data_IF_229799023102
#
_entry.id   IF_229799023102
#
_cell.length_a   1.000
_cell.length_b   1.000
_cell.length_c   1.000
_cell.angle_alpha   90.00
_cell.angle_beta   90.00
_cell.angle_gamma   90.00
#
_symmetry.space_group_name_H-M   'P 1'
#
loop_
_entity.id
_entity.type
_entity.pdbx_description
1 polymer ?
#
# COMPACT_ATOMS: atom_id res chain seq x y z
N UNK A 1 29.15 13.11 5.91
CA UNK A 1 28.59 13.97 5.16
C UNK A 1 26.95 13.52 5.62
N UNK A 2 26.31 12.51 5.43
CA UNK A 2 24.99 12.19 5.43
C UNK A 2 24.52 12.93 6.91
N UNK A 3 24.97 12.51 8.22
CA UNK A 3 24.20 12.75 8.95
C UNK A 3 24.66 14.43 9.36
N UNK A 4 25.72 15.17 8.65
CA UNK A 4 25.22 16.88 8.63
C UNK A 4 24.23 17.08 7.57
N UNK A 5 24.04 16.20 6.58
CA UNK A 5 23.08 16.62 5.32
C UNK A 5 21.21 16.34 6.15
N UNK A 6 21.28 15.07 6.78
CA UNK A 6 20.21 14.71 8.04
C UNK A 6 19.66 16.07 8.76
N UNK A 7 20.71 16.86 9.15
CA UNK A 7 20.83 18.26 10.07
C UNK A 7 20.25 19.31 9.01
N UNK A 8 20.79 19.25 7.88
CA UNK A 8 20.64 20.76 7.41
C UNK A 8 19.50 20.74 6.03
N UNK A 9 18.90 19.57 5.71
CA UNK A 9 18.61 19.52 4.48
C UNK A 9 16.70 19.48 4.79
N UNK A 10 15.91 19.93 4.42
CA UNK A 10 15.11 20.14 4.96
C UNK A 10 14.21 18.62 4.56
N UNK A 11 14.45 17.40 3.36
CA UNK A 11 13.86 17.02 3.07
C UNK A 11 14.07 15.58 3.48
N UNK A 12 15.26 15.87 4.58
CA UNK A 12 16.22 14.37 5.21
C UNK A 12 15.80 14.40 6.62
N UNK A 13 15.03 15.67 7.43
CA UNK A 13 14.65 15.86 8.77
C UNK A 13 14.35 14.93 8.84
N UNK A 14 13.08 14.52 8.96
CA UNK A 14 12.08 13.43 8.95
C UNK A 14 12.32 12.15 9.05
N UNK A 15 13.32 11.63 8.43
CA UNK A 15 14.06 10.43 8.00
C UNK A 15 14.56 9.86 9.14
N UNK A 16 14.44 8.60 9.75
CA UNK A 16 14.93 7.82 10.45
C UNK A 16 16.12 6.60 9.85
N UNK A 17 16.82 6.63 10.85
CA UNK A 17 17.65 5.59 10.64
C UNK A 17 18.12 4.69 11.79
N UNK A 18 18.32 3.37 11.85
CA UNK A 18 18.49 2.78 12.70
C UNK A 18 19.96 2.60 13.53
N UNK A 19 19.96 2.02 14.50
CA UNK A 19 21.79 1.95 14.97
C UNK A 19 22.60 1.16 14.37
N UNK A 20 24.08 2.35 13.59
CA UNK A 20 24.71 1.00 13.20
C UNK A 20 25.67 0.20 14.09
N UNK A 21 24.97 -1.29 14.07
CA UNK A 21 25.82 -2.37 14.80
C UNK A 21 26.74 -3.26 14.44
N UNK A 22 27.66 -2.58 12.81
CA UNK A 22 28.09 -3.06 12.08
C UNK A 22 29.52 -2.11 11.55
N UNK A 23 30.12 -2.72 11.54
CA UNK A 23 31.85 -1.80 10.84
C UNK A 23 31.23 -0.86 9.61
N UNK A 24 32.32 0.02 9.62
CA UNK A 24 32.20 0.75 8.31
C UNK A 24 32.31 -0.66 6.99
N UNK A 25 31.50 -0.23 5.64
CA UNK A 25 30.95 -1.21 5.16
C UNK A 25 31.77 -0.42 3.72
N UNK A 26 32.61 0.62 3.40
CA UNK A 26 33.99 1.22 2.59
C UNK A 26 34.90 1.59 2.98
N UNK A 27 35.97 1.50 2.13
CA UNK A 27 36.87 0.58 1.02
C UNK A 27 37.36 -0.66 1.53
N UNK A 28 37.04 -1.84 0.90
CA UNK A 28 37.88 -2.81 1.06
C UNK A 28 38.41 -3.32 -0.03
N UNK A 29 39.71 -3.87 0.12
CA UNK A 29 40.40 -5.06 -1.10
C UNK A 29 39.33 -5.52 -1.93
N UNK A 30 39.51 -5.73 -2.79
CA UNK A 30 37.89 -7.02 -3.65
C UNK A 30 38.50 -8.33 -3.09
N UNK A 31 37.52 -9.03 -3.01
CA UNK A 31 37.26 -10.64 -2.57
C UNK A 31 37.87 -10.70 -1.02
N UNK A 32 38.30 -9.31 -0.35
CA UNK A 32 38.37 -9.78 0.97
C UNK A 32 37.74 -8.84 2.14
N UNK A 33 38.13 -9.16 3.54
CA UNK A 33 37.35 -8.14 4.58
C UNK A 33 38.36 -7.22 4.76
N UNK A 34 39.65 -7.16 4.50
CA UNK A 34 40.39 -6.22 4.51
C UNK A 34 40.32 -4.93 4.11
N UNK A 35 40.25 -3.54 4.93
CA UNK A 35 40.22 -2.21 4.13
C UNK A 35 41.25 -2.16 3.57
N UNK A 36 40.88 -1.13 2.52
CA UNK A 36 41.72 -0.40 1.33
C UNK A 36 43.53 -0.40 2.02
N UNK A 37 43.90 -1.81 1.42
CA UNK A 37 45.43 -1.45 1.97
C UNK A 37 46.36 -1.02 0.49
N UNK A 38 45.80 -0.55 -0.66
CA UNK A 38 46.16 0.37 -1.77
C UNK A 38 47.10 1.72 -1.21
N UNK A 39 48.12 2.33 -1.94
CA UNK A 39 48.60 3.11 -1.91
C UNK A 39 47.73 4.51 -1.72
N UNK A 40 46.36 4.63 -1.83
CA UNK A 40 45.52 5.69 -1.65
C UNK A 40 44.84 5.59 -0.19
N UNK A 41 45.38 4.42 0.66
CA UNK A 41 44.65 3.92 1.87
C UNK A 41 43.36 4.97 2.57
N UNK A 42 42.20 4.99 1.28
CA UNK A 42 41.24 5.26 1.61
C UNK A 42 41.02 4.91 3.23
N UNK A 43 40.24 6.23 4.09
CA UNK A 43 39.33 5.93 5.19
C UNK A 43 38.32 4.88 5.48
N UNK A 44 38.08 4.22 5.99
CA UNK A 44 37.17 3.70 5.86
C UNK A 44 35.95 4.50 6.63
N UNK A 45 34.56 3.64 5.51
CA UNK A 45 33.00 4.60 5.91
C UNK A 45 32.17 4.08 6.06
N UNK A 46 30.79 4.31 6.42
CA UNK A 46 29.83 3.69 6.30
C UNK A 46 28.75 4.30 5.27
N UNK A 47 28.86 3.44 3.68
CA UNK A 47 28.04 3.90 2.89
C UNK A 47 26.70 3.19 2.87
N UNK A 48 25.79 3.09 1.62
CA UNK A 48 24.30 2.65 1.39
C UNK A 48 23.80 2.37 2.53
N UNK A 49 23.47 3.62 3.45
CA UNK A 49 22.98 3.79 4.65
C UNK A 49 21.21 3.56 4.35
N UNK A 50 20.30 2.99 4.74
CA UNK A 50 19.05 3.18 4.46
C UNK A 50 18.37 3.91 6.21
N UNK A 51 17.70 4.86 5.00
CA UNK A 51 16.58 5.91 5.84
C UNK A 51 15.20 5.96 5.93
N UNK A 52 14.35 5.88 6.53
CA UNK A 52 12.88 5.76 6.28
C UNK A 52 12.01 6.54 6.52
N UNK A 53 10.88 6.86 6.23
CA UNK A 53 9.62 8.07 7.04
C UNK A 53 8.75 7.56 7.18
N UNK A 54 7.55 7.41 7.92
CA UNK A 54 6.51 7.33 7.79
C UNK A 54 5.59 8.40 7.66
N UNK A 55 4.77 8.38 6.64
CA UNK A 55 3.71 9.80 6.40
C UNK A 55 2.50 9.62 7.58
N UNK A 56 2.56 10.47 7.97
CA UNK A 56 1.27 10.24 8.58
C UNK A 56 0.10 11.17 7.77
N UNK A 57 -1.20 10.47 7.81
CA UNK A 57 -2.40 10.86 6.85
C UNK A 57 -2.92 12.35 7.31
N UNK A 58 -2.89 12.04 8.80
CA UNK A 58 -3.10 13.72 9.37
C UNK A 58 -2.73 14.72 8.70
N UNK A 59 -1.26 14.71 8.79
CA UNK A 59 -0.85 16.16 8.66
C UNK A 59 -0.81 16.77 6.70
N UNK A 60 -1.27 15.43 5.84
CA UNK A 60 -1.66 16.31 4.54
C UNK A 60 -3.32 17.07 4.62
N UNK A 61 -3.96 16.57 5.64
CA UNK A 61 -5.52 16.79 5.85
C UNK A 61 -5.74 17.75 6.30
N UNK A 62 -5.02 18.88 6.88
CA UNK A 62 -5.37 19.98 7.15
C UNK A 62 -6.33 21.02 6.16
N UNK A 63 -7.27 20.85 6.33
CA UNK A 63 -8.90 21.07 6.22
C UNK A 63 -9.78 21.17 6.40
N UNK A 64 -10.69 21.18 7.58
CA UNK A 64 -12.07 20.77 8.29
C UNK A 64 -12.19 19.40 8.97
N UNK A 65 -11.82 19.59 10.29
CA UNK A 65 -12.18 18.36 10.92
C UNK A 65 -12.10 18.07 12.42
N UNK A 66 -12.36 18.12 13.63
CA UNK A 66 -11.47 17.89 15.06
C UNK A 66 -11.75 16.39 15.01
N UNK A 67 -11.16 15.65 14.05
CA UNK A 67 -10.57 14.38 14.77
C UNK A 67 -9.86 13.97 15.89
N UNK A 68 -9.78 13.35 16.94
CA UNK A 68 -9.21 12.98 17.80
C UNK A 68 -7.49 12.38 17.48
N UNK A 69 -6.57 13.06 18.83
CA UNK A 69 -5.27 12.48 18.21
C UNK A 69 -5.38 11.53 18.02
N UNK A 70 -5.61 10.43 16.96
CA UNK A 70 -5.49 9.07 17.09
C UNK A 70 -3.89 8.43 16.65
N UNK A 71 -3.82 7.62 17.41
CA UNK A 71 -2.35 6.82 17.10
C UNK A 71 -2.09 6.55 15.58
N UNK A 72 -1.12 6.58 15.30
CA UNK A 72 -0.53 6.71 13.64
C UNK A 72 -1.43 5.21 13.37
N UNK A 73 -2.00 5.14 12.45
CA UNK A 73 -3.11 3.90 12.13
C UNK A 73 -1.62 2.68 11.21
N UNK A 74 -0.34 3.79 11.24
CA UNK A 74 0.36 2.16 10.67
C UNK A 74 1.95 2.57 11.50
N UNK A 75 2.70 1.72 12.03
CA UNK A 75 3.24 1.77 13.20
C UNK A 75 4.38 1.16 12.06
N UNK A 76 5.58 1.42 12.33
CA UNK A 76 7.42 0.21 11.57
C UNK A 76 8.07 0.52 12.72
N UNK A 77 8.45 -0.86 12.71
CA UNK A 77 9.34 -1.39 13.57
C UNK A 77 11.02 -2.03 12.80
N UNK A 78 11.97 -1.59 12.91
CA UNK A 78 12.85 -2.18 12.52
C UNK A 78 13.15 -3.30 12.96
N UNK A 79 13.44 -4.27 12.45
CA UNK A 79 13.56 -5.94 13.24
C UNK A 79 15.31 -6.35 13.11
N UNK A 80 15.96 -5.62 11.82
CA UNK A 80 17.34 -5.77 11.62
C UNK A 80 18.05 -4.81 10.72
N UNK A 81 19.39 -4.47 11.00
CA UNK A 81 19.99 -3.43 10.34
C UNK A 81 21.64 -3.81 10.46
N UNK A 82 21.94 -4.70 9.24
CA UNK A 82 23.26 -5.43 8.92
C UNK A 82 23.65 -5.29 7.77
N UNK A 83 25.10 -5.39 7.90
CA UNK A 83 26.22 -5.26 6.54
C UNK A 83 26.69 -6.96 6.62
N UNK A 84 26.36 -7.02 5.03
CA UNK A 84 27.49 -8.77 4.84
C UNK A 84 28.50 -8.42 4.16
N UNK A 85 29.35 -8.76 4.71
CA UNK A 85 31.08 -9.17 4.65
C UNK A 85 31.29 -9.79 4.08
N UNK A 86 30.51 -11.03 3.56
CA UNK A 86 30.74 -12.31 2.53
C UNK A 86 31.02 -12.20 1.47
N UNK A 87 30.35 -10.57 1.26
CA UNK A 87 30.49 -10.44 -0.27
C UNK A 87 31.57 -9.70 -0.87
N UNK A 88 32.64 -10.37 -1.33
CA UNK A 88 33.63 -9.92 -2.04
C UNK A 88 33.81 -9.32 -3.13
N UNK A 89 33.06 -9.39 -4.29
CA UNK A 89 32.83 -8.76 -5.23
C UNK A 89 33.23 -7.07 -5.75
N UNK A 90 32.84 -6.38 -4.60
CA UNK A 90 33.05 -5.32 -4.64
C UNK A 90 33.68 -4.47 -3.35
N UNK A 91 34.37 -3.06 -3.79
CA UNK A 91 35.25 -2.38 -2.35
C UNK A 91 33.58 -2.11 -1.57
N UNK A 92 32.66 -2.13 -1.63
CA UNK A 92 31.55 -2.24 -1.10
C UNK A 92 30.85 -2.98 -0.23
N UNK A 93 30.52 -3.82 1.12
CA UNK A 93 29.86 -4.49 1.58
C UNK A 93 28.12 -3.81 1.47
N UNK A 94 27.43 -4.81 0.85
CA UNK A 94 26.02 -4.76 1.20
C UNK A 94 25.14 -4.52 2.70
N UNK A 95 24.30 -3.70 2.31
CA UNK A 95 23.24 -3.57 3.47
C UNK A 95 21.90 -3.31 3.64
N UNK A 96 21.48 -4.39 4.62
CA UNK A 96 19.96 -4.84 4.44
C UNK A 96 19.91 -4.03 6.10
N UNK A 97 18.11 -3.94 5.72
CA UNK A 97 17.16 -3.62 6.83
C UNK A 97 15.83 -4.02 6.41
N UNK A 98 15.86 -5.07 7.71
CA UNK A 98 14.02 -5.95 7.61
C UNK A 98 12.61 -4.75 8.68
N UNK A 99 12.05 -4.89 8.01
CA UNK A 99 10.99 -3.72 8.93
C UNK A 99 9.85 -4.77 8.76
N UNK A 100 8.91 -4.53 10.21
CA UNK A 100 7.71 -4.97 10.65
C UNK A 100 6.79 -3.72 10.39
N UNK A 101 5.61 -4.15 9.22
CA UNK A 101 4.61 -3.28 9.19
C UNK A 101 3.75 -3.63 10.41
N UNK A 102 3.14 -2.98 11.25
CA UNK A 102 1.82 -3.07 11.62
C UNK A 102 0.61 -1.83 11.41
N UNK A 103 -0.42 -2.46 11.05
CA UNK A 103 -1.54 -1.50 10.38
C UNK A 103 -3.27 -1.76 11.38
N UNK A 104 -3.42 -0.73 12.07
CA UNK A 104 -4.62 -1.00 12.99
C UNK A 104 -5.81 -0.69 12.03
N UNK A 105 -6.71 -1.70 12.45
CA UNK A 105 -7.84 -1.22 11.49
C UNK A 105 -8.92 0.13 11.94
N UNK A 106 -9.01 0.47 11.00
CA UNK A 106 -10.23 1.95 11.69
C UNK A 106 -11.35 1.84 11.97
N UNK A 107 -11.76 0.13 11.39
CA UNK A 107 -13.54 -0.15 11.65
C UNK A 107 -13.01 -1.43 11.82
N UNK A 108 -14.06 -2.13 12.76
CA UNK A 108 -13.30 -3.59 13.09
C UNK A 108 -14.48 -4.77 12.31
N UNK A 109 -15.73 -3.71 11.45
CA UNK A 109 -16.59 -4.74 10.44
C UNK A 109 -16.28 -3.70 9.18
N UNK A 110 -16.31 -4.50 7.88
CA UNK A 110 -16.37 -3.48 6.81
C UNK A 110 -17.92 -2.77 6.22
N UNK A 111 -16.93 -1.37 5.83
CA UNK A 111 -18.18 -0.88 5.53
C UNK A 111 -19.44 -0.95 4.62
N UNK A 112 -18.77 -1.73 3.97
CA UNK A 112 -19.42 -2.38 2.54
C UNK A 112 -19.26 -3.69 2.61
N UNK A 113 -19.82 -4.65 2.49
CA UNK A 113 -20.01 -5.87 1.88
C UNK A 113 -20.11 -5.89 0.61
N UNK A 114 -19.27 -6.92 -0.73
CA UNK A 114 -19.96 -7.47 -1.39
C UNK A 114 -19.64 -8.55 -2.07
N UNK A 115 -21.11 -9.03 -2.82
CA UNK A 115 -21.10 -10.25 -3.52
C UNK A 115 -21.31 -10.42 -4.99
N UNK A 116 -20.27 -10.60 -5.68
CA UNK A 116 -20.17 -11.38 -7.30
C UNK A 116 -21.75 -12.86 -7.28
N UNK A 117 -22.93 -12.25 -7.58
CA UNK A 117 -24.01 -12.87 -8.26
C UNK A 117 -24.16 -13.73 -9.07
N UNK A 118 -24.24 -15.26 -8.90
CA UNK A 118 -24.02 -16.33 -10.14
C UNK A 118 -22.79 -16.61 -10.70
N UNK A 119 -22.83 -16.88 -11.95
CA UNK A 119 -21.97 -17.04 -12.86
C UNK A 119 -21.29 -15.83 -13.76
N UNK A 120 -20.08 -15.00 -13.06
CA UNK A 120 -19.60 -13.95 -14.28
C UNK A 120 -19.11 -14.47 -15.59
N UNK A 121 -19.38 -13.54 -16.68
CA UNK A 121 -18.86 -14.08 -18.03
C UNK A 121 -19.36 -12.54 -18.85
N UNK A 122 -18.46 -12.82 -19.85
CA UNK A 122 -19.31 -11.22 -21.33
C UNK A 122 -19.87 -11.81 -21.79
N UNK A 123 -21.02 -12.94 -21.21
CA UNK A 123 -21.96 -13.48 -22.45
C UNK A 123 -23.22 -12.76 -21.53
N UNK A 124 -23.78 -12.36 -20.73
CA UNK A 124 -24.61 -11.55 -19.92
C UNK A 124 -24.15 -10.97 -18.81
N UNK A 125 -24.93 -9.80 -18.63
CA UNK A 125 -25.28 -9.05 -17.66
C UNK A 125 -25.55 -9.53 -15.97
N UNK A 126 -24.26 -9.21 -15.58
CA UNK A 126 -24.21 -9.78 -14.02
C UNK A 126 -24.57 -8.12 -12.73
N UNK A 127 -25.25 -9.01 -11.94
CA UNK A 127 -25.76 -8.37 -10.45
C UNK A 127 -24.59 -8.96 -9.68
N UNK A 128 -24.31 -7.54 -8.91
CA UNK A 128 -23.59 -7.19 -8.28
C UNK A 128 -24.61 -7.16 -6.50
N UNK A 129 -24.52 -7.93 -5.63
CA UNK A 129 -24.87 -7.82 -4.34
C UNK A 129 -24.11 -7.06 -3.40
N UNK A 130 -25.01 -5.87 -2.74
CA UNK A 130 -24.19 -5.03 -1.44
C UNK A 130 -24.68 -4.86 -0.47
N UNK A 131 -24.34 -4.69 0.69
CA UNK A 131 -24.93 -4.02 1.97
C UNK A 131 -23.77 -3.44 2.33
N UNK A 132 -24.11 -1.69 3.20
CA UNK A 132 -23.41 -0.65 3.78
C UNK A 132 -23.92 -0.73 5.33
N UNK A 133 -23.15 -0.24 6.20
CA UNK A 133 -23.25 -0.04 6.93
C UNK A 133 -24.47 0.83 7.66
N UNK A 134 -25.58 0.59 8.46
CA UNK A 134 -26.08 1.84 8.76
C UNK A 134 -25.61 3.27 8.82
N UNK A 135 -24.93 3.72 8.75
CA UNK A 135 -24.53 5.35 9.13
C UNK A 135 -23.55 5.71 8.00
N UNK A 136 -23.31 4.50 6.70
CA UNK A 136 -22.27 4.80 5.81
C UNK A 136 -22.62 6.00 5.06
N UNK A 137 -21.78 6.84 4.86
CA UNK A 137 -22.26 8.55 4.25
C UNK A 137 -21.92 7.91 2.57
N UNK A 138 -22.87 7.06 1.83
CA UNK A 138 -22.78 6.98 0.40
C UNK A 138 -23.23 8.30 -0.65
N UNK A 139 -22.33 8.47 -1.49
CA UNK A 139 -22.43 9.04 -2.76
C UNK A 139 -23.01 8.68 -4.18
N UNK A 140 -23.90 9.61 -4.46
CA UNK A 140 -23.84 9.21 -6.55
C UNK A 140 -22.72 9.05 -6.91
N UNK A 141 -21.69 9.71 -6.13
CA UNK A 141 -20.23 9.23 -7.11
C UNK A 141 -19.26 8.08 -6.35
N UNK A 142 -20.40 7.33 -5.76
CA UNK A 142 -19.82 6.06 -5.24
C UNK A 142 -19.62 5.18 -6.48
N UNK A 143 -18.83 4.17 -6.68
CA UNK A 143 -18.85 2.97 -7.48
C UNK A 143 -18.58 1.72 -7.52
N UNK A 144 -18.35 0.61 -7.84
CA UNK A 144 -18.15 -0.85 -7.25
C UNK A 144 -17.52 -1.15 -8.98
N UNK A 145 -15.93 -1.11 -8.75
CA UNK A 145 -15.14 -1.34 -9.51
C UNK A 145 -15.02 -3.49 -9.72
N UNK A 146 -14.53 -3.78 -11.06
CA UNK A 146 -14.56 -4.77 -11.30
C UNK A 146 -12.83 -5.05 -11.25
N UNK A 147 -12.06 -5.50 -10.59
CA UNK A 147 -10.40 -5.52 -10.43
C UNK A 147 -9.85 -7.10 -10.63
N UNK A 148 -8.52 -7.18 -11.40
CA UNK A 148 -7.56 -8.54 -11.23
C UNK A 148 -7.47 -8.76 -9.82
N UNK A 149 -7.31 -9.60 -8.94
CA UNK A 149 -6.68 -10.03 -8.23
C UNK A 149 -5.27 -9.52 -7.51
N UNK A 150 -4.37 -9.04 -8.79
CA UNK A 150 -2.61 -8.22 -9.11
C UNK A 150 -2.98 -6.94 -8.76
N UNK A 151 -4.41 -6.67 -8.77
CA UNK A 151 -4.04 -4.48 -9.02
C UNK A 151 -3.54 -3.92 -7.95
N UNK A 152 -2.70 -2.98 -7.95
CA UNK A 152 -1.97 -1.93 -7.22
C UNK A 152 -2.47 -1.00 -7.14
N UNK A 153 -3.49 0.20 -7.86
CA UNK A 153 -4.01 1.07 -7.56
C UNK A 153 -5.46 1.05 -7.75
N UNK A 154 -6.27 2.14 -7.05
CA UNK A 154 -7.68 2.37 -7.33
C UNK A 154 -8.66 2.69 -8.37
N UNK A 155 -7.18 2.78 -9.57
CA UNK A 155 -7.36 3.00 -11.13
C UNK A 155 -7.34 2.39 -11.94
N UNK A 156 -7.18 0.69 -11.40
CA UNK A 156 -6.70 -0.14 -12.04
C UNK A 156 -7.69 -1.17 -12.01
N UNK A 157 -8.57 -0.76 -11.84
CA UNK A 157 -10.39 -1.51 -12.68
C UNK A 157 -10.15 -1.73 -13.92
N UNK A 158 -10.69 -2.77 -14.24
CA UNK A 158 -11.59 -3.50 -15.84
C UNK A 158 -12.21 -2.68 -16.52
N UNK A 159 -13.10 -2.64 -15.16
CA UNK A 159 -14.55 -1.77 -15.79
C UNK A 159 -15.39 -1.34 -14.35
N UNK A 160 -16.57 -0.52 -14.22
CA UNK A 160 -17.01 -0.24 -13.13
C UNK A 160 -18.69 0.14 -13.36
N UNK A 161 -19.42 0.11 -12.10
CA UNK A 161 -20.96 0.24 -12.25
C UNK A 161 -20.39 1.70 -11.00
N UNK A 162 -21.73 2.44 -11.61
CA UNK A 162 -22.56 3.30 -10.57
C UNK A 162 -22.83 3.12 -9.30
N UNK A 163 -22.92 3.48 -8.37
CA UNK A 163 -23.88 2.50 -6.96
C UNK A 163 -25.17 3.31 -7.39
N UNK A 164 -25.21 4.64 -7.38
CA UNK A 164 -26.77 4.72 -7.09
C UNK A 164 -27.81 4.96 -8.81
N UNK A 165 -26.89 5.16 -9.78
CA UNK A 165 -27.55 5.27 -11.10
C UNK A 165 -27.84 3.94 -11.78
N UNK A 166 -27.00 2.89 -11.44
CA UNK A 166 -27.35 1.72 -11.63
C UNK A 166 -27.56 0.49 -10.40
N UNK A 167 -28.62 0.84 -9.33
CA UNK A 167 -29.31 0.57 -8.78
C UNK A 167 -30.69 0.24 -8.92
N UNK A 168 -30.64 -1.18 -8.59
CA UNK A 168 -31.97 -2.24 -9.60
C UNK A 168 -32.94 -2.78 -8.29
N UNK A 169 -32.69 -2.69 -6.98
CA UNK A 169 -33.29 -2.84 -5.85
C UNK A 169 -32.50 -2.22 -4.46
N UNK A 170 -33.24 -1.61 -3.59
CA UNK A 170 -33.04 -1.68 -2.34
C UNK A 170 -34.12 -2.30 -1.46
N UNK A 171 -33.68 -3.01 -0.45
CA UNK A 171 -34.55 -4.06 0.62
C UNK A 171 -33.25 -2.97 1.61
N UNK A 172 -34.37 -2.92 3.05
CA UNK A 172 -33.52 -2.45 4.04
C UNK A 172 -31.68 -2.62 4.79
N UNK A 173 -31.54 -3.91 4.07
CA UNK A 173 -30.14 -4.47 4.40
C UNK A 173 -29.65 -5.36 3.01
N UNK A 174 -30.16 -4.59 1.64
CA UNK A 174 -29.22 -5.20 0.50
C UNK A 174 -29.75 -4.87 -0.68
N UNK A 175 -28.76 -4.33 -1.24
CA UNK A 175 -28.56 -3.32 -2.63
C UNK A 175 -28.31 -4.00 -3.78
N UNK A 176 -28.79 -4.04 -5.13
CA UNK A 176 -28.40 -4.65 -6.10
C UNK A 176 -27.88 -3.71 -7.11
N UNK A 177 -26.91 -3.90 -8.04
CA UNK A 177 -26.58 -2.90 -9.11
C UNK A 177 -26.15 -4.41 -10.21
N UNK A 178 -26.26 -3.70 -11.61
CA UNK A 178 -26.17 -4.32 -12.62
C UNK A 178 -24.69 -3.88 -13.16
N UNK A 179 -23.88 -4.84 -14.16
CA UNK A 179 -22.87 -4.22 -14.78
C UNK A 179 -23.24 -4.90 -16.33
N UNK A 180 -22.67 -4.31 -17.40
CA UNK A 180 -23.15 -5.08 -18.68
C UNK A 180 -22.41 -5.77 -19.15
N UNK A 181 -22.34 -7.10 -19.62
CA UNK A 181 -21.59 -7.95 -20.08
C UNK A 181 -20.62 -7.37 -21.10
N UNK A 182 -21.37 -5.86 -21.84
CA UNK A 182 -20.49 -5.87 -22.34
C UNK A 182 -18.82 -5.46 -22.02
N UNK A 183 -19.17 -5.07 -21.03
CA UNK A 183 -18.06 -4.58 -20.01
C UNK A 183 -17.19 -5.62 -19.37
N UNK A 184 -17.69 -6.55 -19.06
CA UNK A 184 -17.18 -8.11 -18.72
C UNK A 184 -15.74 -8.18 -19.87
N UNK A 185 -14.97 -8.54 -19.11
CA UNK A 185 -13.59 -9.24 -19.51
C UNK A 185 -13.70 -10.53 -20.20
N UNK A 186 -13.59 -10.52 -21.40
CA UNK A 186 -13.69 -11.97 -22.27
C UNK A 186 -12.76 -12.96 -22.22
N UNK A 187 -11.06 -12.13 -21.86
CA UNK A 187 -10.15 -13.16 -20.98
C UNK A 187 -10.62 -13.59 -19.92
N UNK A 188 -10.73 -14.66 -19.64
CA UNK A 188 -10.91 -15.11 -17.80
C UNK A 188 -10.08 -15.22 -17.43
N UNK A 189 -10.39 -15.17 -15.76
CA UNK A 189 -9.11 -14.53 -14.77
C UNK A 189 -9.96 -14.88 -13.57
N UNK A 190 -8.90 -14.39 -12.41
CA UNK A 190 -9.67 -13.99 -11.27
C UNK A 190 -9.65 -12.86 -10.89
N UNK A 191 -10.78 -11.97 -10.34
CA UNK A 191 -11.23 -10.72 -10.00
C UNK A 191 -11.46 -11.07 -8.71
N UNK A 192 -12.01 -9.92 -8.18
CA UNK A 192 -12.61 -9.17 -7.33
C UNK A 192 -13.11 -7.75 -7.45
N UNK A 193 -13.93 -7.63 -6.31
CA UNK A 193 -15.05 -6.36 -6.99
C UNK A 193 -14.51 -5.75 -5.77
N UNK A 194 -14.44 -4.33 -5.95
CA UNK A 194 -14.03 -3.15 -4.68
C UNK A 194 -15.25 -1.79 -5.16
N UNK A 195 -15.75 -1.85 -3.56
CA UNK A 195 -16.47 -0.78 -3.53
C UNK A 195 -15.76 0.50 -3.11
N UNK A 196 -15.37 2.00 -4.44
CA UNK A 196 -15.30 3.00 -3.89
C UNK A 196 -15.73 4.20 -3.05
N UNK A 197 -15.79 5.08 -2.10
CA UNK A 197 -16.50 5.64 -1.53
C UNK A 197 -15.64 7.17 -2.07
N UNK A 198 -16.50 7.67 -2.52
CA UNK A 198 -15.92 9.22 -3.37
C UNK A 198 -15.44 10.06 -1.88
N UNK A 199 -17.15 9.62 -0.86
CA UNK A 199 -16.76 10.75 0.11
C UNK A 199 -15.63 10.06 1.39
N UNK A 200 -14.88 9.22 1.21
CA UNK A 200 -13.76 8.56 1.72
C UNK A 200 -12.55 8.58 0.84
N UNK A 201 -12.62 9.13 -0.25
CA UNK A 201 -11.86 9.03 -1.23
C UNK A 201 -10.78 7.20 -1.00
N UNK A 202 -11.52 6.30 -0.89
CA UNK A 202 -10.90 5.02 -0.23
C UNK A 202 -12.23 3.84 -0.72
N UNK A 203 -11.20 2.67 -0.84
CA UNK A 203 -11.57 1.70 -1.12
C UNK A 203 -12.47 1.04 0.25
N UNK A 204 -13.90 0.46 0.40
CA UNK A 204 -14.64 0.68 1.74
C UNK A 204 -15.40 -0.61 1.61
N UNK A 205 -15.19 -1.44 0.79
CA UNK A 205 -15.29 -3.25 0.33
C UNK A 205 -14.64 -4.02 -0.39
N UNK A 206 -14.18 -4.73 0.03
CA UNK A 206 -13.73 -5.88 -1.25
C UNK A 206 -14.31 -6.94 -1.17
N UNK A 207 -15.05 -7.79 -2.17
CA UNK A 207 -15.16 -9.51 -2.13
C UNK A 207 -14.38 -10.18 -2.17
N UNK A 208 -14.78 -11.58 -1.47
CA UNK A 208 -13.98 -13.00 -1.73
C UNK A 208 -13.65 -12.91 -3.36
N UNK A 209 -12.31 -13.44 -3.80
CA UNK A 209 -11.91 -13.12 -5.25
C UNK A 209 -13.40 -14.44 -6.10
N UNK A 210 -13.22 -14.75 -6.84
CA UNK A 210 -14.20 -14.64 -7.87
C UNK A 210 -13.61 -15.20 -9.46
N UNK A 211 -13.87 -16.33 -10.23
CA UNK A 211 -13.79 -16.36 -11.74
C UNK A 211 -14.87 -15.63 -12.85
N UNK A 212 -14.10 -14.97 -13.84
CA UNK A 212 -14.79 -14.57 -14.67
C UNK A 212 -14.39 -15.00 -16.04
#
# INVERSE_FOLDING_TARGET
>A
QLNMAKKNEQFLKDFKEGPLQFKPTYKFDLDSEVYDTSEKKRKPAWTDRILWKVRNLSEDASKEGEFPEEENPISITLNNYVSHMSYGISDHKPVTGTFKLEMKPLVSDPLVVLNAEGEWSAERDVLIRYSAAPEFPSSAWDWIGLFQVTFRHVKDYVTYAWVEDDEISSSQNSKQVYMSASEIPKMGGEFLLCYYSNNLQSIVGISEPFQV
#
